data_IF_855544810901
#
_entry.id   IF_855544810901
#
_cell.length_a   1.000
_cell.length_b   1.000
_cell.length_c   1.000
_cell.angle_alpha   90.00
_cell.angle_beta   90.00
_cell.angle_gamma   90.00
#
_symmetry.space_group_name_H-M   'P 1'
#
loop_
_entity.id
_entity.type
_entity.pdbx_description
1 polymer ?
#
# COMPACT_ATOMS: atom_id res chain seq x y z
N UNK A 1 -34.90 -56.88 -3.46
CA UNK A 1 -35.71 -55.99 -5.15
C UNK A 1 -34.46 -55.32 -5.24
N UNK A 2 -34.33 -55.55 -6.77
CA UNK A 2 -33.53 -54.59 -7.88
C UNK A 2 -32.53 -54.24 -7.06
N UNK A 3 -31.16 -53.81 -8.14
CA UNK A 3 -30.66 -54.19 -8.89
C UNK A 3 -29.22 -53.93 -9.23
N UNK A 4 -28.22 -54.69 -9.78
CA UNK A 4 -27.13 -54.01 -10.03
C UNK A 4 -26.83 -53.29 -11.71
N UNK A 5 -25.71 -53.07 -11.76
CA UNK A 5 -24.89 -52.86 -13.60
C UNK A 5 -25.45 -51.93 -14.51
N UNK A 6 -24.67 -50.92 -14.90
CA UNK A 6 -23.80 -51.49 -16.01
C UNK A 6 -23.03 -50.33 -16.16
N UNK A 7 -21.59 -50.21 -16.31
CA UNK A 7 -20.44 -50.14 -17.35
C UNK A 7 -20.34 -49.45 -18.29
N UNK A 8 -19.42 -48.83 -18.86
CA UNK A 8 -19.08 -48.61 -19.85
C UNK A 8 -19.51 -47.90 -21.30
N UNK A 9 -18.82 -47.40 -22.06
CA UNK A 9 -17.39 -46.93 -22.77
C UNK A 9 -17.65 -45.61 -23.74
N UNK A 10 -16.40 -45.19 -23.99
CA UNK A 10 -15.61 -44.18 -24.89
C UNK A 10 -16.70 -44.09 -26.24
N UNK A 11 -16.23 -42.81 -26.84
CA UNK A 11 -15.26 -42.59 -28.50
C UNK A 11 -15.27 -41.44 -28.92
N UNK A 12 -13.55 -41.02 -29.25
CA UNK A 12 -13.68 -39.63 -29.62
C UNK A 12 -14.10 -39.48 -31.13
N UNK A 13 -14.11 -38.51 -32.04
CA UNK A 13 -14.16 -38.18 -33.57
C UNK A 13 -13.16 -36.87 -33.72
N UNK A 14 -12.49 -36.44 -34.19
CA UNK A 14 -11.82 -35.61 -34.84
C UNK A 14 -12.24 -35.63 -36.26
N UNK A 15 -12.53 -34.39 -37.00
CA UNK A 15 -12.10 -34.61 -38.17
C UNK A 15 -11.53 -32.64 -38.58
N UNK A 16 -11.00 -32.89 -39.51
CA UNK A 16 -10.34 -31.78 -39.78
C UNK A 16 -10.45 -30.98 -41.31
N UNK A 17 -10.31 -29.43 -41.19
CA UNK A 17 -10.46 -29.01 -42.77
C UNK A 17 -9.83 -27.88 -42.67
N UNK A 18 -8.29 -27.93 -43.09
CA UNK A 18 -7.87 -26.65 -44.13
C UNK A 18 -8.35 -25.85 -45.06
N UNK A 19 -8.61 -24.68 -45.31
CA UNK A 19 -7.82 -24.16 -46.96
C UNK A 19 -8.68 -22.83 -46.71
N UNK A 20 -7.93 -21.87 -46.79
CA UNK A 20 -7.36 -20.76 -47.63
C UNK A 20 -8.17 -19.50 -48.33
N UNK A 21 -7.81 -18.45 -48.54
CA UNK A 21 -7.28 -16.98 -49.45
C UNK A 21 -8.26 -15.92 -49.39
N UNK A 22 -7.53 -14.93 -49.60
CA UNK A 22 -7.97 -13.82 -50.42
C UNK A 22 -9.16 -12.55 -49.91
N UNK A 23 -8.47 -11.34 -49.77
CA UNK A 23 -9.20 -9.85 -50.41
C UNK A 23 -9.23 -8.70 -49.59
N UNK A 24 -8.68 -7.75 -49.63
CA UNK A 24 -9.01 -6.52 -49.57
C UNK A 24 -8.02 -5.96 -48.56
N UNK A 25 -7.28 -4.84 -48.89
CA UNK A 25 -7.41 -3.80 -49.38
C UNK A 25 -7.01 -2.25 -47.83
N UNK A 26 -6.14 -2.03 -47.79
CA UNK A 26 -5.62 -0.34 -46.86
C UNK A 26 -4.82 0.33 -47.81
N UNK A 27 -5.47 0.93 -48.33
CA UNK A 27 -4.47 3.10 -48.86
C UNK A 27 -3.20 3.11 -48.22
N UNK A 28 -2.46 3.38 -49.59
CA UNK A 28 -1.69 4.36 -49.64
C UNK A 28 -2.10 5.89 -49.48
N UNK A 29 -1.53 6.51 -48.58
CA UNK A 29 -1.65 7.99 -48.51
C UNK A 29 -0.01 9.08 -47.68
N UNK A 30 1.19 8.58 -49.21
CA UNK A 30 1.62 9.86 -48.84
C UNK A 30 1.75 10.95 -50.17
N UNK A 31 1.33 12.31 -49.69
CA UNK A 31 1.75 13.15 -50.27
C UNK A 31 2.57 14.21 -49.79
N UNK A 32 3.88 14.53 -49.87
CA UNK A 32 4.47 15.98 -49.39
C UNK A 32 5.15 16.51 -51.20
N UNK A 33 4.80 17.38 -51.49
CA UNK A 33 5.44 18.25 -52.08
C UNK A 33 5.30 20.01 -52.43
N UNK A 34 5.05 20.73 -52.37
CA UNK A 34 4.94 22.18 -52.90
C UNK A 34 5.85 23.44 -52.08
N UNK A 35 6.61 23.32 -52.84
CA UNK A 35 7.31 24.50 -52.50
C UNK A 35 7.14 25.59 -53.88
N UNK A 36 7.20 27.29 -53.07
CA UNK A 36 7.35 28.37 -53.49
C UNK A 36 6.34 29.51 -52.97
N UNK A 37 6.99 30.41 -53.44
CA UNK A 37 8.56 31.42 -52.95
C UNK A 37 8.07 33.39 -52.99
N UNK A 38 8.52 33.41 -51.60
CA UNK A 38 9.16 34.86 -51.70
C UNK A 38 8.14 36.32 -51.99
N UNK A 39 7.78 36.96 -51.25
CA UNK A 39 7.72 38.49 -51.86
C UNK A 39 8.01 39.40 -50.53
N UNK A 40 9.12 40.75 -50.52
CA UNK A 40 9.71 41.46 -49.56
C UNK A 40 8.45 42.31 -49.60
N UNK A 41 9.08 43.20 -47.92
CA UNK A 41 8.57 44.59 -48.24
C UNK A 41 7.98 44.73 -46.50
N UNK A 42 8.19 45.62 -45.72
CA UNK A 42 9.45 46.45 -45.46
C UNK A 42 9.47 47.01 -44.12
N UNK A 43 10.46 48.03 -43.52
CA UNK A 43 10.91 48.80 -42.47
C UNK A 43 9.91 49.46 -42.24
N UNK A 44 9.80 49.80 -40.79
CA UNK A 44 10.02 51.51 -40.51
C UNK A 44 10.80 51.23 -38.72
N UNK A 45 11.73 51.50 -38.62
CA UNK A 45 12.10 52.37 -37.30
C UNK A 45 11.34 53.13 -36.31
N UNK A 46 11.45 53.35 -35.48
CA UNK A 46 11.29 54.58 -33.92
C UNK A 46 11.84 54.77 -32.77
N UNK A 47 12.51 54.79 -32.27
CA UNK A 47 12.97 55.20 -31.16
C UNK A 47 12.35 56.31 -30.62
N UNK A 48 12.42 56.41 -29.12
CA UNK A 48 13.05 57.90 -28.54
C UNK A 48 12.92 57.69 -27.13
N UNK A 49 13.91 58.06 -26.42
CA UNK A 49 14.15 58.13 -24.89
C UNK A 49 13.82 59.42 -24.48
N UNK A 50 14.04 59.18 -23.32
CA UNK A 50 13.86 60.01 -22.30
C UNK A 50 14.00 60.10 -20.74
N UNK A 51 15.08 60.25 -20.13
CA UNK A 51 15.78 60.72 -18.74
C UNK A 51 14.91 61.23 -18.32
N UNK A 52 14.80 61.20 -16.73
CA UNK A 52 15.06 62.58 -15.46
C UNK A 52 15.72 62.33 -14.27
N UNK A 53 16.57 62.40 -13.71
CA UNK A 53 17.21 62.02 -12.30
C UNK A 53 16.49 62.63 -11.11
N UNK A 54 16.67 62.09 -9.78
CA UNK A 54 16.44 62.63 -8.75
C UNK A 54 17.08 62.15 -7.23
N UNK A 55 18.04 62.90 -6.87
CA UNK A 55 18.76 62.38 -5.51
C UNK A 55 18.32 62.99 -4.57
N UNK A 56 18.23 62.59 -3.15
CA UNK A 56 17.97 63.03 -1.80
C UNK A 56 18.87 62.28 -0.60
N UNK A 57 19.96 62.68 -0.04
CA UNK A 57 20.65 62.13 1.46
C UNK A 57 19.56 62.39 2.41
N UNK A 58 19.78 61.55 3.81
CA UNK A 58 19.78 62.01 4.25
C UNK A 58 19.54 60.54 5.99
N UNK A 59 21.34 60.45 6.25
CA UNK A 59 21.41 59.73 7.52
C UNK A 59 20.32 60.34 8.65
N UNK A 60 20.18 59.03 9.96
CA UNK A 60 20.00 59.39 10.98
C UNK A 60 20.09 57.94 11.75
N UNK A 61 21.17 57.55 12.79
CA UNK A 61 20.88 56.13 14.01
C UNK A 61 20.16 56.37 14.82
N UNK A 62 19.45 55.18 15.27
CA UNK A 62 18.57 55.29 16.55
C UNK A 62 18.12 53.08 16.69
N UNK A 63 18.70 53.19 17.68
CA UNK A 63 18.84 51.72 18.06
C UNK A 63 16.31 51.36 18.38
N UNK A 64 16.61 50.22 17.75
CA UNK A 64 15.51 49.53 18.99
C UNK A 64 15.60 47.64 17.93
N UNK A 65 15.71 47.04 19.28
CA UNK A 65 14.90 45.45 19.42
C UNK A 65 13.59 45.44 18.99
N UNK A 66 13.71 44.11 17.55
CA UNK A 66 12.76 43.42 17.67
C UNK A 66 12.81 42.39 16.84
N UNK A 67 12.47 41.37 17.90
CA UNK A 67 12.84 39.55 16.90
C UNK A 67 11.76 39.53 16.06
N UNK A 68 12.42 39.38 14.78
CA UNK A 68 11.34 38.77 13.83
C UNK A 68 11.53 37.24 13.54
N UNK A 69 10.28 36.60 14.16
CA UNK A 69 9.90 34.71 13.63
C UNK A 69 10.01 35.04 11.87
N UNK A 70 10.90 34.51 11.43
CA UNK A 70 10.58 33.96 10.13
C UNK A 70 10.20 32.75 9.97
N UNK A 71 9.00 32.66 9.86
CA UNK A 71 8.16 30.85 9.51
C UNK A 71 8.72 31.11 7.92
N UNK A 72 9.07 29.68 7.82
CA UNK A 72 9.52 29.52 6.71
C UNK A 72 8.43 28.24 6.28
N UNK A 73 7.88 28.49 5.07
CA UNK A 73 6.87 27.91 4.38
C UNK A 73 7.99 27.13 3.19
N UNK A 74 7.71 25.49 3.25
CA UNK A 74 8.13 24.65 2.57
C UNK A 74 7.32 24.29 1.29
N UNK A 75 6.55 24.93 0.41
CA UNK A 75 5.69 24.40 -0.54
C UNK A 75 7.70 23.40 -1.44
N UNK A 76 7.31 21.59 -1.78
CA UNK A 76 8.05 20.68 -2.42
C UNK A 76 7.46 20.29 -3.34
N UNK A 77 7.17 21.21 -4.79
CA UNK A 77 6.48 20.98 -5.67
C UNK A 77 7.14 19.02 -5.87
N UNK A 78 6.75 18.25 -6.32
CA UNK A 78 7.55 16.79 -6.76
C UNK A 78 7.48 16.81 -8.57
N UNK A 79 8.92 17.49 -8.70
CA UNK A 79 8.95 17.11 -10.43
C UNK A 79 10.16 15.60 -10.39
N UNK A 80 9.28 15.28 -11.81
CA UNK A 80 9.42 14.28 -12.64
C UNK A 80 10.54 14.48 -13.44
N UNK A 81 11.49 14.09 -13.65
CA UNK A 81 12.58 13.88 -14.57
C UNK A 81 13.13 12.03 -15.10
N UNK A 82 12.58 12.29 -15.82
CA UNK A 82 13.14 10.94 -16.99
C UNK A 82 14.15 11.33 -18.25
N UNK A 83 14.89 10.86 -18.44
CA UNK A 83 15.68 11.45 -19.99
C UNK A 83 17.35 11.15 -19.56
N UNK A 84 17.38 9.91 -20.84
CA UNK A 84 18.73 10.51 -21.42
C UNK A 84 19.85 9.36 -20.91
N UNK A 85 20.05 8.63 -21.75
CA UNK A 85 21.21 7.34 -21.66
C UNK A 85 22.31 7.49 -22.45
N UNK A 86 23.48 7.84 -22.12
CA UNK A 86 24.51 7.76 -23.32
C UNK A 86 25.61 6.57 -22.47
N UNK A 87 26.33 5.86 -24.06
CA UNK A 87 26.90 4.95 -23.94
C UNK A 87 28.63 5.16 -23.42
N UNK A 88 29.15 4.32 -22.91
CA UNK A 88 30.72 3.96 -23.72
C UNK A 88 31.41 2.70 -23.12
N UNK A 89 31.47 2.02 -23.73
CA UNK A 89 31.74 0.08 -24.42
C UNK A 89 33.51 0.11 -23.78
N UNK A 90 33.89 -1.30 -23.35
CA UNK A 90 35.21 -1.78 -23.73
C UNK A 90 34.85 -3.43 -23.40
N UNK A 91 34.45 -4.39 -23.61
CA UNK A 91 35.26 -5.32 -24.37
C UNK A 91 35.91 -6.58 -23.02
N UNK A 92 35.95 -7.67 -22.83
CA UNK A 92 36.02 -8.78 -23.57
C UNK A 92 35.58 -9.86 -22.95
N UNK A 93 35.62 -11.16 -23.49
CA UNK A 93 36.02 -12.56 -23.26
C UNK A 93 34.55 -13.41 -22.28
N UNK A 94 34.21 -14.54 -22.91
CA UNK A 94 33.25 -15.79 -22.67
C UNK A 94 34.08 -16.76 -22.17
N UNK A 95 34.05 -17.76 -21.43
CA UNK A 95 34.05 -18.93 -21.67
C UNK A 95 32.98 -19.69 -20.37
N UNK A 96 32.13 -20.53 -20.78
CA UNK A 96 31.69 -21.59 -20.66
C UNK A 96 32.24 -22.89 -20.22
N UNK A 97 31.63 -23.49 -18.71
CA UNK A 97 32.58 -24.50 -18.70
C UNK A 97 31.06 -25.23 -18.17
N UNK A 98 30.12 -26.62 -18.59
CA UNK A 98 29.04 -27.63 -17.86
C UNK A 98 29.65 -28.19 -16.97
N UNK A 99 29.55 -28.56 -16.11
CA UNK A 99 29.65 -30.01 -15.23
C UNK A 99 28.00 -30.35 -15.08
N UNK A 100 28.18 -31.67 -15.05
CA UNK A 100 27.08 -32.92 -15.25
C UNK A 100 27.66 -33.13 -13.86
N UNK A 101 26.13 -33.20 -12.80
CA UNK A 101 25.90 -33.99 -11.34
C UNK A 101 25.47 -35.42 -11.83
N UNK A 102 26.37 -36.49 -11.46
CA UNK A 102 25.78 -38.02 -11.48
C UNK A 102 24.73 -38.29 -10.04
N UNK A 103 23.98 -38.89 -10.20
CA UNK A 103 23.46 -39.81 -8.77
C UNK A 103 24.03 -40.85 -8.37
N UNK A 104 23.68 -41.40 -7.13
CA UNK A 104 23.36 -42.85 -6.78
C UNK A 104 22.30 -43.42 -6.51
N UNK A 105 21.99 -44.75 -7.05
CA UNK A 105 20.83 -45.08 -6.83
C UNK A 105 20.22 -45.92 -5.34
N UNK A 106 18.94 -46.93 -5.59
CA UNK A 106 18.16 -46.83 -4.36
C UNK A 106 18.48 -48.07 -3.67
N UNK A 107 18.34 -48.50 -2.49
CA UNK A 107 18.03 -50.09 -2.20
C UNK A 107 16.79 -49.93 -1.08
N UNK A 108 15.34 -51.12 -1.10
CA UNK A 108 14.53 -51.33 -1.03
C UNK A 108 14.42 -52.40 -0.03
N UNK A 109 13.05 -51.99 0.93
CA UNK A 109 12.66 -53.53 1.79
C UNK A 109 13.02 -53.49 3.09
N UNK A 110 12.78 -53.74 3.83
CA UNK A 110 10.89 -54.53 4.45
C UNK A 110 10.50 -54.37 6.02
N UNK A 111 9.32 -54.38 5.92
CA UNK A 111 8.64 -54.03 7.57
C UNK A 111 8.38 -56.15 7.58
N UNK A 112 8.17 -56.42 8.68
CA UNK A 112 6.48 -56.58 8.55
C UNK A 112 6.39 -56.66 10.54
N UNK A 113 5.68 -56.74 10.97
CA UNK A 113 4.46 -56.24 12.14
C UNK A 113 4.48 -57.33 12.92
N UNK A 114 3.77 -56.63 14.64
CA UNK A 114 3.20 -57.10 15.57
C UNK A 114 3.68 -58.40 16.45
N UNK A 115 3.63 -57.90 17.98
CA UNK A 115 3.09 -58.63 18.50
C UNK A 115 2.52 -58.05 20.10
N UNK A 116 1.09 -58.51 20.24
CA UNK A 116 0.57 -58.01 21.78
C UNK A 116 0.59 -58.06 23.29
N UNK A 117 0.21 -57.24 23.86
CA UNK A 117 -0.90 -57.96 25.09
C UNK A 117 -0.44 -57.49 26.56
N UNK A 118 -0.69 -56.85 27.75
CA UNK A 118 -1.11 -56.32 28.64
C UNK A 118 -1.88 -55.72 29.23
N UNK A 119 -3.08 -55.52 30.33
CA UNK A 119 -3.62 -54.67 30.54
C UNK A 119 -3.78 -54.96 32.06
N UNK A 120 -3.95 -53.12 32.68
CA UNK A 120 -4.51 -53.26 34.05
C UNK A 120 -5.09 -52.15 34.38
N UNK A 121 -6.57 -52.16 34.28
CA UNK A 121 -7.52 -51.31 35.21
C UNK A 121 -7.49 -49.60 35.83
N UNK A 122 -8.07 -48.76 35.36
CA UNK A 122 -9.57 -48.33 35.29
C UNK A 122 -9.45 -47.43 37.48
N UNK A 123 -9.56 -46.49 37.11
CA UNK A 123 -10.73 -45.62 38.16
C UNK A 123 -11.18 -44.64 37.59
N UNK A 124 -12.25 -44.64 37.62
CA UNK A 124 -13.65 -43.29 36.96
C UNK A 124 -13.92 -41.96 38.05
N UNK A 125 -13.95 -41.50 37.64
CA UNK A 125 -14.78 -40.39 38.59
C UNK A 125 -15.20 -38.99 37.63
N UNK A 126 -16.56 -38.41 37.48
CA UNK A 126 -17.32 -37.31 36.84
C UNK A 126 -18.16 -37.32 37.82
N UNK A 127 -19.49 -36.38 38.03
CA UNK A 127 -18.88 -34.33 37.98
C UNK A 127 -19.53 -33.89 38.95
N UNK A 128 -19.10 -32.95 39.50
CA UNK A 128 -20.01 -31.48 39.71
C UNK A 128 -19.51 -30.35 39.93
N UNK A 129 -20.00 -29.21 39.41
CA UNK A 129 -20.13 -27.94 39.68
C UNK A 129 -19.79 -26.75 39.49
N UNK A 130 -21.31 -26.00 38.88
CA UNK A 130 -21.28 -24.92 38.05
C UNK A 130 -21.20 -23.66 39.46
N UNK A 131 -20.60 -22.56 39.27
CA UNK A 131 -20.80 -21.74 39.99
C UNK A 131 -22.18 -20.78 39.22
N UNK A 132 -23.06 -20.08 39.55
CA UNK A 132 -24.08 -19.45 39.19
C UNK A 132 -23.82 -18.12 39.78
N UNK A 133 -23.22 -17.13 38.44
CA UNK A 133 -23.39 -15.66 38.86
C UNK A 133 -24.95 -14.37 38.78
N UNK A 134 -24.60 -14.21 39.69
CA UNK A 134 -25.97 -13.44 39.58
C UNK A 134 -26.18 -12.42 38.58
N UNK A 135 -27.15 -12.20 37.41
CA UNK A 135 -27.48 -11.18 36.74
C UNK A 135 -27.61 -9.61 37.67
N UNK A 136 -27.02 -8.89 37.74
CA UNK A 136 -27.26 -7.27 38.15
C UNK A 136 -26.73 -6.33 36.80
N UNK A 137 -27.98 -6.21 36.35
CA UNK A 137 -27.97 -5.90 34.91
C UNK A 137 -27.34 -4.21 35.12
N UNK A 138 -26.23 -3.63 34.39
CA UNK A 138 -25.80 -2.68 33.79
C UNK A 138 -26.10 -2.88 32.68
N UNK A 139 -26.66 -1.64 32.31
CA UNK A 139 -27.39 -1.35 31.03
C UNK A 139 -26.47 -0.95 29.66
N UNK A 140 -26.35 -2.59 28.75
CA UNK A 140 -25.47 -2.80 27.94
C UNK A 140 -25.75 -1.59 26.97
N UNK A 141 -24.86 -0.45 26.66
CA UNK A 141 -24.80 0.46 25.49
C UNK A 141 -23.53 -0.16 24.61
N UNK A 142 -23.85 -1.28 24.09
CA UNK A 142 -23.21 -1.95 22.63
C UNK A 142 -23.23 -1.41 21.48
N UNK A 143 -21.97 -0.38 21.87
CA UNK A 143 -21.15 0.26 21.24
C UNK A 143 -19.78 -0.80 20.54
N UNK A 144 -20.30 -1.94 19.95
CA UNK A 144 -19.14 -2.66 19.71
C UNK A 144 -18.53 -2.07 18.38
N UNK A 145 -18.15 -1.44 18.06
CA UNK A 145 -17.56 -0.92 16.78
C UNK A 145 -16.14 -0.47 16.79
N UNK A 146 -15.20 -1.88 17.10
CA UNK A 146 -13.76 -1.55 16.81
C UNK A 146 -13.49 -0.68 15.74
N UNK A 147 -12.87 0.35 16.02
CA UNK A 147 -12.30 1.56 15.26
C UNK A 147 -11.02 1.00 14.61
N UNK A 148 -11.75 0.31 13.58
CA UNK A 148 -10.58 -0.15 12.58
C UNK A 148 -10.24 0.75 11.58
N UNK A 149 -11.33 1.30 10.92
CA UNK A 149 -11.07 2.61 10.11
C UNK A 149 -9.92 3.35 10.69
N UNK A 150 -9.01 4.08 9.42
CA UNK A 150 -8.14 4.53 10.02
C UNK A 150 -7.57 6.07 8.87
N UNK A 151 -7.17 6.72 8.97
CA UNK A 151 -6.72 8.03 7.25
C UNK A 151 -5.28 7.96 7.74
N UNK A 152 -5.15 7.59 5.68
CA UNK A 152 -3.97 8.49 5.37
C UNK A 152 -4.07 9.23 5.05
N UNK A 153 -3.74 10.04 6.10
CA UNK A 153 -3.73 11.29 6.01
C UNK A 153 -2.31 12.64 5.41
N UNK A 154 -2.49 12.66 3.94
CA UNK A 154 -1.44 13.39 3.05
C UNK A 154 -1.26 15.24 3.76
N UNK A 155 -2.15 16.00 4.17
CA UNK A 155 -2.71 17.13 3.85
C UNK A 155 -1.61 18.10 5.43
N UNK A 156 -0.97 17.30 5.90
CA UNK A 156 -0.36 18.23 7.37
C UNK A 156 -1.38 18.81 8.06
N UNK A 157 -0.40 20.42 8.43
CA UNK A 157 -1.72 20.97 9.32
C UNK A 157 -2.59 21.94 8.14
N UNK A 158 -1.86 21.92 6.87
CA UNK A 158 -3.31 22.61 5.98
C UNK A 158 -4.47 22.34 5.97
N UNK A 159 -4.92 21.71 6.49
CA UNK A 159 -6.74 21.00 6.85
C UNK A 159 -6.88 20.36 8.44
N UNK A 160 -8.19 20.47 8.37
CA UNK A 160 -8.54 20.64 9.84
C UNK A 160 -8.88 18.73 9.72
N UNK A 161 -7.90 17.99 10.04
CA UNK A 161 -8.61 16.38 10.51
C UNK A 161 -9.39 15.94 11.66
N UNK A 162 -9.59 17.39 12.51
CA UNK A 162 -10.49 16.84 13.22
C UNK A 162 -11.90 16.74 12.77
N UNK A 163 -12.34 17.71 11.57
CA UNK A 163 -13.63 16.86 10.93
C UNK A 163 -13.75 15.32 10.38
N UNK A 164 -12.80 14.89 10.47
CA UNK A 164 -13.13 13.27 10.13
C UNK A 164 -12.74 12.44 11.93
N UNK A 165 -12.43 13.21 12.84
CA UNK A 165 -12.34 12.35 14.24
C UNK A 165 -14.10 11.93 14.37
N UNK A 166 -14.91 11.79 13.87
CA UNK A 166 -16.30 11.73 14.00
C UNK A 166 -16.76 10.04 13.51
N UNK A 167 -17.30 9.28 13.74
CA UNK A 167 -17.69 8.12 13.60
C UNK A 167 -16.67 7.29 14.41
N UNK A 168 -16.25 6.57 13.70
CA UNK A 168 -15.32 4.98 14.72
C UNK A 168 -14.26 5.35 13.64
N UNK A 169 -13.30 6.20 13.09
CA UNK A 169 -11.87 6.19 12.74
C UNK A 169 -11.73 6.86 14.32
N UNK A 170 -10.55 5.38 14.05
CA UNK A 170 -9.32 5.03 15.34
C UNK A 170 -8.42 5.83 15.25
N UNK A 171 -7.41 5.82 14.52
CA UNK A 171 -6.32 5.91 14.06
C UNK A 171 -5.80 6.72 12.39
N UNK A 172 -4.92 7.22 12.57
CA UNK A 172 -4.26 7.56 11.37
C UNK A 172 -2.84 7.52 10.91
N UNK A 173 -2.46 7.86 9.79
CA UNK A 173 -0.67 8.15 9.53
C UNK A 173 -0.68 9.28 8.48
N UNK A 174 0.50 9.81 7.97
CA UNK A 174 0.95 10.63 7.15
C UNK A 174 1.84 10.60 6.59
N UNK A 175 2.57 9.14 6.35
CA UNK A 175 3.58 8.68 5.16
C UNK A 175 4.69 9.45 5.94
N UNK A 176 5.34 10.05 7.59
CA UNK A 176 6.04 10.43 8.25
C UNK A 176 6.06 9.88 9.87
N UNK A 177 6.97 10.49 10.43
CA UNK A 177 7.43 10.20 11.95
C UNK A 177 6.84 11.16 12.57
N UNK A 178 5.91 12.45 12.17
CA UNK A 178 5.27 13.11 12.62
C UNK A 178 3.71 13.48 12.14
N UNK A 179 3.16 13.54 13.66
CA UNK A 179 1.40 13.87 13.62
C UNK A 179 1.18 15.17 13.23
N UNK A 180 0.17 15.21 12.90
CA UNK A 180 -0.90 16.66 12.68
C UNK A 180 -1.45 17.51 14.50
N UNK A 181 -1.05 18.34 14.59
CA UNK A 181 -1.62 18.72 15.80
C UNK A 181 -3.44 18.69 16.13
N UNK A 182 -3.86 19.06 15.08
CA UNK A 182 -5.37 18.79 14.95
C UNK A 182 -5.91 17.48 15.05
N UNK A 183 -5.16 16.27 15.13
CA UNK A 183 -5.37 15.31 15.31
C UNK A 183 -6.57 15.09 16.62
N UNK A 184 -6.50 15.39 17.82
CA UNK A 184 -7.04 15.44 19.08
C UNK A 184 -6.66 14.27 19.32
N UNK A 185 -7.67 12.73 19.98
CA UNK A 185 -7.57 11.79 20.35
C UNK A 185 -7.51 10.39 19.68
N UNK A 186 -6.87 11.08 18.17
CA UNK A 186 -6.51 9.71 17.59
C UNK A 186 -5.00 9.47 17.63
N UNK A 187 -5.33 7.81 17.28
CA UNK A 187 -4.00 7.60 17.35
C UNK A 187 -2.90 7.69 16.27
N UNK A 188 -2.15 8.20 16.55
CA UNK A 188 -0.88 8.40 15.73
C UNK A 188 -0.08 7.27 15.22
N UNK A 189 -0.30 6.40 13.99
CA UNK A 189 0.77 5.69 13.72
C UNK A 189 2.25 6.08 12.82
N UNK A 190 3.36 6.86 13.90
CA UNK A 190 4.23 6.95 13.30
C UNK A 190 4.97 6.04 12.26
N UNK A 191 5.50 6.58 10.44
CA UNK A 191 6.48 5.74 9.79
C UNK A 191 7.31 6.20 9.40
N UNK A 192 7.84 5.11 9.39
CA UNK A 192 9.50 5.40 8.28
C UNK A 192 9.51 4.86 7.11
N UNK A 193 9.04 5.77 6.13
CA UNK A 193 8.76 5.63 4.80
C UNK A 193 9.33 4.84 4.29
N UNK A 194 10.88 5.01 4.30
CA UNK A 194 12.01 4.45 3.52
C UNK A 194 13.59 4.80 4.22
N UNK A 195 14.56 4.71 3.64
CA UNK A 195 16.13 4.99 3.80
C UNK A 195 16.01 6.47 3.36
N UNK A 196 15.31 7.12 2.77
CA UNK A 196 15.07 8.77 2.50
C UNK A 196 14.88 9.37 3.83
N UNK A 197 14.04 8.63 4.86
CA UNK A 197 13.67 9.56 5.67
C UNK A 197 13.89 9.40 7.29
N UNK A 198 14.90 8.88 6.74
CA UNK A 198 15.84 8.06 8.36
C UNK A 198 16.60 9.43 9.15
N UNK A 199 16.89 9.96 8.23
CA UNK A 199 17.33 11.42 9.60
C UNK A 199 16.37 12.07 10.11
N UNK A 200 15.30 12.49 9.62
CA UNK A 200 13.68 13.07 10.06
C UNK A 200 13.08 11.88 11.22
N UNK A 201 13.40 11.05 10.47
CA UNK A 201 12.97 9.79 12.04
C UNK A 201 13.51 9.82 12.98
N UNK A 202 14.83 9.44 13.14
CA UNK A 202 15.87 10.23 14.02
C UNK A 202 15.88 11.07 14.82
N UNK A 203 14.98 12.48 14.35
CA UNK A 203 14.82 13.36 14.90
C UNK A 203 13.52 13.74 15.39
N UNK A 204 12.44 13.06 15.11
CA UNK A 204 11.26 12.34 15.68
C UNK A 204 10.99 11.51 16.91
N UNK A 205 11.79 10.37 16.67
CA UNK A 205 11.14 9.09 17.18
C UNK A 205 11.47 8.59 19.00
N UNK A 206 11.76 9.77 19.62
CA UNK A 206 12.18 10.34 20.93
C UNK A 206 10.87 10.69 21.41
N UNK A 207 10.00 11.25 20.61
CA UNK A 207 8.62 12.13 20.96
C UNK A 207 7.46 11.14 21.23
N UNK A 208 7.51 10.05 20.52
CA UNK A 208 6.40 9.23 20.34
C UNK A 208 6.01 9.03 21.52
N UNK A 209 6.39 8.69 22.91
CA UNK A 209 5.96 8.43 23.84
C UNK A 209 5.08 9.77 24.72
N UNK A 210 5.57 10.63 24.28
CA UNK A 210 4.61 12.11 24.53
C UNK A 210 3.51 12.18 23.96
N UNK A 211 3.69 11.42 22.42
CA UNK A 211 2.72 11.30 21.37
C UNK A 211 1.00 10.41 21.86
N UNK A 212 1.55 9.93 22.71
CA UNK A 212 0.62 8.26 22.85
C UNK A 212 0.78 7.61 21.96
N UNK A 213 1.93 7.00 21.52
CA UNK A 213 2.14 6.07 19.78
C UNK A 213 1.99 4.87 20.82
N UNK A 214 0.97 4.12 20.60
CA UNK A 214 1.00 2.68 20.25
C UNK A 214 1.49 2.00 19.56
N UNK A 215 1.71 2.20 17.76
CA UNK A 215 1.85 1.28 16.70
C UNK A 215 3.22 2.26 15.88
N UNK A 216 3.82 1.54 15.56
CA UNK A 216 4.92 2.20 14.18
C UNK A 216 4.26 1.46 12.99
N UNK A 217 4.34 2.08 12.10
CA UNK A 217 3.92 1.91 10.77
C UNK A 217 5.79 1.40 9.54
N UNK A 218 5.69 0.33 9.32
CA UNK A 218 7.19 0.06 8.41
C UNK A 218 7.08 0.85 7.17
N UNK A 219 8.26 0.26 6.86
CA UNK A 219 8.48 1.22 4.92
C UNK A 219 7.64 0.96 4.41
N UNK A 220 6.71 2.29 3.35
CA UNK A 220 6.12 2.37 2.22
C UNK A 220 6.64 1.07 0.74
N UNK A 221 5.64 0.65 0.79
CA UNK A 221 6.15 -0.18 -0.70
C UNK A 221 7.58 -0.65 -0.90
N UNK A 222 8.20 -0.82 -0.31
CA UNK A 222 9.41 -1.16 -0.29
C UNK A 222 9.66 -1.96 -1.99
N UNK A 223 8.48 -3.24 -2.07
CA UNK A 223 9.02 -3.87 -3.26
C UNK A 223 8.40 -2.95 -4.77
N UNK A 224 7.99 -1.50 -4.74
CA UNK A 224 7.51 -1.03 -5.50
C UNK A 224 8.86 0.17 -6.17
N UNK A 225 9.46 0.29 -7.50
CA UNK A 225 10.30 0.88 -7.59
C UNK A 225 10.36 2.39 -7.58
N UNK A 226 9.15 3.08 -7.69
CA UNK A 226 8.83 4.59 -7.24
C UNK A 226 8.57 5.19 -6.27
N UNK A 227 8.90 4.02 -5.07
CA UNK A 227 8.69 4.01 -3.45
C UNK A 227 9.87 3.95 -2.88
N UNK A 228 9.83 3.28 -1.65
CA UNK A 228 11.16 2.97 -0.96
C UNK A 228 12.09 2.28 -1.65
N UNK A 229 11.23 1.38 -2.22
CA UNK A 229 12.17 0.73 -3.22
C UNK A 229 13.90 0.09 -2.58
N UNK A 230 13.00 -1.18 -2.00
CA UNK A 230 13.95 -2.02 -0.65
C UNK A 230 14.39 -3.20 -1.03
N UNK A 231 15.37 -4.11 -1.20
CA UNK A 231 15.32 -5.63 -1.53
C UNK A 231 15.15 -5.87 -0.44
N UNK A 232 14.78 -7.03 0.47
CA UNK A 232 14.29 -7.48 1.41
C UNK A 232 15.10 -7.15 2.68
N UNK A 233 16.85 -7.77 2.16
CA UNK A 233 17.72 -8.37 2.77
C UNK A 233 18.35 -6.27 3.46
N UNK A 234 18.51 -5.40 2.98
CA UNK A 234 18.86 -3.85 2.83
C UNK A 234 17.48 -3.61 3.92
N UNK A 235 16.10 -4.08 3.64
CA UNK A 235 15.28 -3.34 4.38
C UNK A 235 15.21 -3.84 5.89
N UNK A 236 15.66 -5.37 6.23
CA UNK A 236 15.29 -6.03 7.11
C UNK A 236 16.64 -5.37 8.41
N UNK A 237 18.43 -4.98 7.41
CA UNK A 237 19.20 -4.54 8.01
C UNK A 237 18.71 -2.83 8.55
N UNK A 238 18.26 -2.22 7.96
CA UNK A 238 17.42 -0.79 8.18
C UNK A 238 16.15 -0.90 9.45
N UNK A 239 15.40 -1.70 9.28
CA UNK A 239 14.31 -2.52 10.29
C UNK A 239 14.88 -2.49 11.89
N UNK A 240 16.16 -3.15 11.64
CA UNK A 240 16.90 -3.87 12.72
C UNK A 240 17.35 -2.52 13.49
N UNK A 241 17.99 -1.95 12.96
CA UNK A 241 18.76 -0.43 13.34
C UNK A 241 17.67 0.43 13.62
N UNK A 242 16.68 0.78 13.19
CA UNK A 242 15.89 1.82 13.80
C UNK A 242 14.20 1.53 14.37
N UNK A 243 13.92 -0.12 13.58
CA UNK A 243 12.61 0.03 14.29
C UNK A 243 12.32 -1.22 15.52
N UNK A 244 13.23 -2.50 15.00
CA UNK A 244 13.05 -3.71 16.30
C UNK A 244 13.04 -3.66 17.27
N UNK A 245 14.25 -2.21 18.10
CA UNK A 245 14.66 -1.90 19.26
C UNK A 245 13.12 -1.27 20.19
N UNK A 246 12.16 -1.09 19.57
CA UNK A 246 10.47 -0.46 19.93
C UNK A 246 9.78 -2.11 19.96
N UNK A 247 10.00 -3.10 19.97
CA UNK A 247 9.28 -4.39 19.76
C UNK A 247 8.94 -4.46 21.72
N UNK A 248 7.93 -5.02 21.60
CA UNK A 248 6.83 -4.84 23.17
C UNK A 248 7.08 -3.37 23.61
N UNK A 249 7.38 -2.01 22.96
CA UNK A 249 6.81 -1.14 23.38
C UNK A 249 5.64 -0.68 22.68
N UNK A 250 5.86 -0.53 21.19
CA UNK A 250 4.85 -0.44 20.35
C UNK A 250 4.49 -1.88 19.78
N UNK A 251 3.26 -2.24 19.22
CA UNK A 251 2.86 -2.92 18.34
C UNK A 251 3.69 -2.38 16.82
N UNK A 252 4.60 -3.05 16.29
CA UNK A 252 5.14 -2.94 15.06
C UNK A 252 4.56 -3.49 13.73
N UNK A 253 3.95 -2.95 13.13
CA UNK A 253 3.65 -2.96 11.96
C UNK A 253 4.26 -2.90 10.40
N UNK A 254 4.64 -4.26 10.11
CA UNK A 254 5.07 -4.64 8.88
C UNK A 254 5.39 -3.33 7.91
N UNK A 255 6.54 -3.70 6.90
CA UNK A 255 6.38 -3.20 5.92
C UNK A 255 5.40 -2.83 4.72
N UNK A 256 4.82 -2.34 4.09
CA UNK A 256 3.42 -2.10 3.74
C UNK A 256 3.65 -2.21 2.01
N UNK A 257 3.71 -3.58 1.87
CA UNK A 257 3.94 -3.87 0.58
C UNK A 257 2.75 -4.03 -0.60
N UNK A 258 2.74 -3.47 -2.07
CA UNK A 258 2.08 -3.19 -2.61
C UNK A 258 1.96 -4.64 -3.15
N UNK A 259 0.49 -5.08 -3.19
CA UNK A 259 0.04 -6.39 -3.69
C UNK A 259 -1.33 -6.30 -5.09
N UNK A 260 -0.93 -7.27 -6.12
CA UNK A 260 -1.78 -7.03 -7.14
C UNK A 260 -2.15 -8.85 -7.28
N UNK A 261 -3.21 -8.84 -7.50
CA UNK A 261 -3.79 -9.83 -7.98
C UNK A 261 -3.09 -10.83 -9.61
N UNK A 262 -2.45 -11.68 -9.37
CA UNK A 262 -1.81 -12.30 -10.53
C UNK A 262 -0.10 -11.99 -10.59
N UNK A 263 -0.01 -11.79 -9.84
CA UNK A 263 1.56 -10.60 -10.05
C UNK A 263 2.69 -11.26 -9.20
N UNK A 264 3.03 -12.57 -9.22
CA UNK A 264 3.51 -13.75 -8.40
C UNK A 264 5.23 -13.65 -9.46
N UNK A 265 4.81 -13.17 -10.69
CA UNK A 265 6.28 -13.08 -11.86
C UNK A 265 7.14 -11.67 -11.94
N UNK A 266 6.80 -10.89 -11.26
CA UNK A 266 7.48 -9.59 -11.61
C UNK A 266 8.21 -9.02 -10.23
N UNK A 267 8.33 -9.99 -9.18
CA UNK A 267 9.08 -9.55 -7.83
C UNK A 267 8.02 -8.31 -7.02
N UNK A 268 7.26 -7.67 -7.42
CA UNK A 268 6.21 -7.24 -6.66
C UNK A 268 5.34 -7.98 -5.69
N UNK A 269 5.56 -9.00 -5.84
CA UNK A 269 4.62 -10.18 -4.90
C UNK A 269 4.69 -9.51 -2.95
N UNK A 270 4.25 -8.85 -2.89
CA UNK A 270 4.43 -8.16 -0.86
C UNK A 270 4.72 -9.61 0.20
N UNK A 271 3.58 -10.60 -0.48
CA UNK A 271 3.92 -11.78 1.03
C UNK A 271 5.40 -12.20 0.20
N UNK A 272 5.04 -12.87 -0.54
CA UNK A 272 7.01 -13.13 -1.09
C UNK A 272 8.32 -12.07 -0.01
N UNK A 273 8.19 -10.66 -0.64
CA UNK A 273 8.79 -9.89 -0.07
C UNK A 273 9.04 -10.03 1.74
N UNK A 274 7.68 -10.17 2.19
CA UNK A 274 7.60 -9.70 3.51
C UNK A 274 8.05 -11.41 4.04
N UNK A 275 7.66 -12.31 2.93
CA UNK A 275 9.15 -13.95 3.59
C UNK A 275 10.28 -13.45 3.89
N UNK A 276 10.47 -13.38 2.38
CA UNK A 276 11.94 -13.27 2.52
C UNK A 276 12.66 -11.67 3.35
N UNK A 277 11.81 -10.74 3.52
CA UNK A 277 12.07 -10.20 5.08
C UNK A 277 12.54 -10.78 6.10
N UNK A 278 11.40 -11.52 6.92
CA UNK A 278 11.38 -12.29 7.81
C UNK A 278 12.46 -13.21 7.90
N UNK A 279 13.10 -14.26 6.69
CA UNK A 279 13.93 -14.89 6.42
C UNK A 279 15.74 -13.96 6.84
N UNK A 280 15.23 -12.69 6.10
CA UNK A 280 16.67 -11.59 6.46
C UNK A 280 16.49 -11.31 8.32
N UNK A 281 15.66 -12.01 8.75
CA UNK A 281 16.22 -11.66 10.67
C UNK A 281 15.26 -10.55 11.25
N UNK A 282 14.32 -10.11 10.35
CA UNK A 282 13.29 -9.19 11.09
C UNK A 282 12.30 -10.04 11.76
N UNK A 283 11.82 -9.07 12.41
CA UNK A 283 10.08 -9.62 13.27
C UNK A 283 9.24 -8.52 13.38
N UNK A 284 7.64 -8.63 13.19
CA UNK A 284 6.84 -7.85 13.64
C UNK A 284 5.40 -8.41 13.83
N UNK A 285 4.94 -8.09 14.64
CA UNK A 285 4.12 -8.44 15.40
C UNK A 285 2.42 -7.57 14.61
N UNK A 286 2.46 -7.36 13.47
CA UNK A 286 1.55 -7.55 12.55
C UNK A 286 1.48 -7.18 11.32
N UNK A 287 0.64 -7.33 9.89
CA UNK A 287 0.91 -7.40 8.69
C UNK A 287 0.59 -6.29 8.26
N UNK A 288 1.04 -5.35 7.79
CA UNK A 288 0.19 -4.35 6.16
C UNK A 288 0.56 -4.75 5.25
N UNK A 289 -0.27 -4.36 4.01
CA UNK A 289 -0.48 -4.33 3.25
C UNK A 289 -1.21 -2.95 2.02
N UNK A 290 -0.84 -2.61 1.10
CA UNK A 290 -1.80 -2.06 -0.10
C UNK A 290 -2.25 -2.77 -0.98
N UNK A 291 -3.47 -2.46 -1.09
CA UNK A 291 -3.88 -3.06 -2.53
C UNK A 291 -4.68 -2.01 -3.16
N UNK A 292 -4.65 -2.28 -4.37
CA UNK A 292 -5.28 -1.29 -5.78
C UNK A 292 -5.79 -2.27 -6.65
N UNK A 293 -6.99 -2.32 -6.74
CA UNK A 293 -7.80 -3.66 -7.74
C UNK A 293 -9.16 -2.58 -7.96
N UNK A 294 -9.81 -3.38 -8.44
CA UNK A 294 -10.97 -3.25 -9.01
C UNK A 294 -12.33 -3.90 -8.95
N UNK A 295 -12.00 -4.99 -7.92
CA UNK A 295 -13.08 -6.32 -7.92
C UNK A 295 -12.82 -6.27 -6.20
N UNK A 296 -14.22 -6.10 -5.17
CA UNK A 296 -13.92 -6.24 -3.88
C UNK A 296 -13.92 -7.40 -3.69
N UNK A 297 -13.65 -8.67 -4.84
CA UNK A 297 -13.37 -9.82 -3.87
C UNK A 297 -12.31 -10.54 -4.21
N UNK A 298 -11.88 -9.87 -4.99
CA UNK A 298 -9.97 -9.78 -5.03
C UNK A 298 -9.41 -9.13 -3.62
N UNK A 299 -9.71 -8.19 -3.55
CA UNK A 299 -9.16 -7.73 -2.04
C UNK A 299 -9.62 -8.41 -0.78
N UNK A 300 -10.28 -8.74 -0.78
CA UNK A 300 -10.65 -9.90 0.14
C UNK A 300 -9.86 -10.67 0.00
N UNK A 301 -9.93 -11.50 -0.87
CA UNK A 301 -9.24 -12.65 -0.95
C UNK A 301 -8.10 -12.55 -0.95
N UNK A 302 -7.19 -11.80 -1.21
CA UNK A 302 -6.06 -10.82 -0.99
C UNK A 302 -5.41 -10.88 0.25
N UNK A 303 -6.49 -10.24 0.99
CA UNK A 303 -6.28 -10.01 2.57
C UNK A 303 -6.18 -11.66 3.54
N UNK A 304 -7.38 -12.25 2.73
CA UNK A 304 -7.06 -14.00 3.34
C UNK A 304 -6.09 -14.65 3.56
N UNK A 305 -5.18 -14.10 2.17
CA UNK A 305 -3.63 -15.02 2.20
C UNK A 305 -2.56 -14.73 2.41
N UNK A 306 -2.62 -12.66 2.92
CA UNK A 306 -1.87 -12.62 4.16
C UNK A 306 -1.77 -13.04 5.33
N UNK A 307 -3.42 -13.02 6.10
CA UNK A 307 -3.81 -13.37 7.44
C UNK A 307 -3.55 -14.83 6.86
N UNK A 308 -3.59 -16.23 6.35
CA UNK A 308 -2.83 -17.13 6.36
C UNK A 308 -2.09 -17.46 6.11
N UNK A 309 -0.84 -16.82 5.39
CA UNK A 309 0.45 -17.01 5.10
C UNK A 309 1.15 -16.28 6.38
N UNK A 310 0.86 -15.37 7.20
CA UNK A 310 1.81 -14.33 8.12
C UNK A 310 0.99 -15.35 9.08
N UNK A 311 -0.58 -15.39 9.99
CA UNK A 311 -1.08 -15.52 10.85
C UNK A 311 -0.92 -14.74 11.91
N UNK A 312 -1.06 -13.35 11.72
CA UNK A 312 -1.01 -12.35 12.29
C UNK A 312 -2.07 -11.46 12.25
N UNK A 313 -2.05 -10.50 13.42
CA UNK A 313 -3.06 -9.16 12.63
C UNK A 313 -2.81 -8.06 11.56
N UNK A 314 -3.65 -8.27 10.57
CA UNK A 314 -3.75 -7.85 9.29
C UNK A 314 -4.19 -5.87 9.34
N UNK A 315 -3.25 -4.93 8.53
CA UNK A 315 -3.57 -3.71 8.16
C UNK A 315 -3.76 -3.19 6.76
N UNK A 316 -4.64 -3.47 6.55
CA UNK A 316 -4.99 -2.60 4.90
C UNK A 316 -4.92 -1.10 4.78
N UNK A 317 -3.43 -0.73 5.29
CA UNK A 317 -3.14 0.42 5.43
C UNK A 317 -3.32 1.53 4.19
N UNK A 318 -3.31 0.99 2.93
CA UNK A 318 -4.23 1.89 1.49
C UNK A 318 -4.66 0.77 0.64
N UNK A 319 -5.96 1.10 0.86
CA UNK A 319 -6.79 0.91 -0.66
C UNK A 319 -8.01 1.63 -1.24
N UNK A 320 -7.98 1.54 -2.49
CA UNK A 320 -8.76 2.36 -3.30
C UNK A 320 -9.00 1.40 -4.60
N UNK A 321 -10.48 1.59 -5.42
CA UNK A 321 -11.03 0.89 -6.25
C UNK A 321 -10.58 2.15 -7.85
N UNK A 322 -9.04 0.79 -8.15
CA UNK A 322 -8.26 1.50 -8.88
C UNK A 322 -7.47 0.12 -9.51
N UNK A 323 -6.46 0.80 -11.15
CA UNK A 323 -6.25 -0.26 -12.15
C UNK A 323 -5.27 1.02 -12.33
N UNK A 324 -4.24 0.27 -12.10
CA UNK A 324 -2.81 0.60 -12.53
C UNK A 324 -2.00 -0.22 -13.75
N UNK A 325 -2.76 -1.07 -13.74
CA UNK A 325 -2.56 -1.78 -15.22
C UNK A 325 -2.95 -1.69 -16.88
N UNK A 326 -3.82 -0.51 -16.34
CA UNK A 326 -3.50 0.51 -17.86
C UNK A 326 -5.21 -0.17 -18.41
N UNK A 327 -5.88 -0.81 -17.73
CA UNK A 327 -7.77 -1.10 -17.81
C UNK A 327 -8.77 -0.04 -17.59
N UNK A 328 -9.86 -1.27 -17.71
CA UNK A 328 -10.70 0.17 -17.36
C UNK A 328 -10.74 0.49 -15.94
N UNK A 329 -11.16 1.57 -15.50
CA UNK A 329 -11.02 2.42 -14.10
C UNK A 329 -12.91 2.46 -13.23
N UNK A 330 -12.81 2.33 -12.01
CA UNK A 330 -14.21 1.89 -11.55
C UNK A 330 -14.92 2.91 -11.82
N UNK A 331 -16.14 2.99 -12.18
CA UNK A 331 -17.20 4.02 -12.23
C UNK A 331 -17.67 4.01 -10.82
N UNK A 332 -18.25 5.51 -10.75
CA UNK A 332 -18.68 5.89 -9.26
C UNK A 332 -19.36 4.77 -8.37
N UNK A 333 -20.61 4.03 -8.95
CA UNK A 333 -20.95 3.08 -8.43
C UNK A 333 -20.32 1.82 -8.14
N UNK A 334 -19.09 1.57 -8.69
CA UNK A 334 -18.45 0.84 -8.53
C UNK A 334 -17.15 0.93 -7.34
N UNK A 335 -16.81 2.28 -7.59
CA UNK A 335 -16.22 2.67 -6.01
C UNK A 335 -16.85 2.86 -4.77
N UNK A 336 -18.48 2.71 -5.08
CA UNK A 336 -19.28 2.88 -3.75
C UNK A 336 -19.28 1.46 -3.07
N UNK A 337 -19.36 0.33 -4.21
CA UNK A 337 -19.66 -0.76 -3.78
C UNK A 337 -18.02 -1.65 -3.56
N UNK A 338 -17.30 -1.18 -4.09
CA UNK A 338 -15.98 -1.87 -3.61
C UNK A 338 -15.75 -0.96 -1.69
N UNK A 339 -16.01 0.29 -1.62
CA UNK A 339 -15.98 0.82 0.05
C UNK A 339 -17.05 0.39 1.24
N UNK A 340 -18.09 0.07 0.65
CA UNK A 340 -19.24 -0.57 1.07
C UNK A 340 -19.08 -1.88 1.81
N UNK A 341 -18.43 -3.02 0.64
CA UNK A 341 -18.50 -4.32 0.60
C UNK A 341 -17.25 -4.91 1.36
N UNK A 342 -16.06 -4.29 1.25
CA UNK A 342 -14.92 -4.41 1.71
C UNK A 342 -14.50 -3.67 2.94
N UNK A 343 -15.13 -2.74 3.57
CA UNK A 343 -15.40 -1.84 4.52
C UNK A 343 -16.17 -3.03 5.55
N UNK A 344 -17.30 -3.38 5.17
CA UNK A 344 -18.36 -4.00 6.06
C UNK A 344 -17.95 -5.67 6.37
N UNK A 345 -17.03 -5.95 5.57
CA UNK A 345 -16.54 -7.29 5.52
C UNK A 345 -15.33 -7.65 6.84
N UNK A 346 -14.54 -6.49 6.34
CA UNK A 346 -13.05 -6.38 7.58
C UNK A 346 -13.32 -5.98 9.04
N UNK A 347 -14.64 -5.14 9.15
CA UNK A 347 -15.42 -4.98 10.59
C UNK A 347 -15.82 -6.59 11.07
N UNK A 348 -16.24 -7.08 9.94
CA UNK A 348 -16.59 -8.84 10.92
C UNK A 348 -15.43 -9.80 11.06
N UNK A 349 -14.43 -8.99 10.57
CA UNK A 349 -13.26 -10.30 10.52
C UNK A 349 -12.40 -9.70 11.90
N UNK A 350 -12.11 -10.62 12.92
CA UNK A 350 -11.12 -10.85 14.30
C UNK A 350 -9.88 -10.26 13.91
N UNK A 351 -9.22 -10.60 12.96
CA UNK A 351 -7.77 -10.70 12.76
C UNK A 351 -7.71 -9.39 11.51
N UNK A 352 -8.82 -8.85 11.14
CA UNK A 352 -8.37 -7.40 10.41
C UNK A 352 -8.75 -6.45 11.44
N UNK A 353 -7.40 -5.67 11.71
CA UNK A 353 -7.16 -4.59 13.09
C UNK A 353 -7.15 -3.33 12.57
N UNK A 354 -6.88 -3.00 11.05
CA UNK A 354 -7.15 -1.74 10.52
C UNK A 354 -7.27 -1.50 9.17
N UNK A 355 -7.57 -0.38 8.49
CA UNK A 355 -8.02 -0.04 7.07
C UNK A 355 -7.98 1.31 6.88
N UNK A 356 -7.63 1.51 5.86
CA UNK A 356 -7.51 3.30 5.41
C UNK A 356 -7.68 3.51 4.03
N UNK A 357 -9.17 3.72 3.25
CA UNK A 357 -9.42 4.27 2.27
C UNK A 357 -8.51 5.21 1.56
N UNK A 358 -7.57 5.05 0.46
CA UNK A 358 -7.08 6.23 0.38
C UNK A 358 -7.58 6.71 -0.67
N UNK A 359 -7.55 8.29 -0.25
CA UNK A 359 -8.51 9.22 -0.86
C UNK A 359 -8.78 11.01 0.28
N UNK A 360 -8.01 11.17 0.91
CA UNK A 360 -8.29 12.20 1.87
C UNK A 360 -7.48 13.24 1.39
N UNK A 361 -7.47 13.22 -0.03
CA UNK A 361 -6.81 14.52 -0.52
C UNK A 361 -7.40 15.29 -1.97
N UNK A 362 -7.48 16.03 -1.99
CA UNK A 362 -8.12 16.99 -3.52
C UNK A 362 -7.55 16.23 -4.93
N UNK A 363 -6.04 16.39 -5.08
CA UNK A 363 -5.48 15.80 -6.26
C UNK A 363 -5.18 13.86 -6.10
N UNK A 364 -5.47 12.90 -6.74
CA UNK A 364 -5.74 12.12 -6.12
C UNK A 364 -4.24 11.29 -6.99
N UNK A 365 -3.04 12.15 -7.33
CA UNK A 365 -1.93 11.32 -7.41
C UNK A 365 -2.05 10.48 -8.52
N UNK A 366 -3.24 10.37 -9.22
CA UNK A 366 -3.35 8.98 -10.61
C UNK A 366 -3.99 8.64 -10.10
N UNK A 367 -4.41 8.06 -9.09
CA UNK A 367 -5.64 7.36 -8.20
C UNK A 367 -6.80 7.94 -8.77
N UNK A 368 -7.85 7.00 -9.37
CA UNK A 368 -9.25 7.80 -9.88
C UNK A 368 -10.13 8.28 -8.83
N UNK A 369 -10.30 10.24 -9.42
CA UNK A 369 -10.57 10.78 -8.83
C UNK A 369 -12.03 10.32 -8.11
N UNK A 370 -12.66 9.07 -8.35
CA UNK A 370 -14.17 8.98 -7.83
C UNK A 370 -13.63 8.27 -6.66
N UNK A 371 -12.32 8.07 -6.02
CA UNK A 371 -11.94 8.05 -4.78
C UNK A 371 -11.89 8.83 -3.69
N UNK A 372 -12.19 9.98 -4.13
CA UNK A 372 -11.99 11.38 -3.27
C UNK A 372 -12.57 11.62 -2.28
N UNK A 373 -12.25 11.58 -1.17
CA UNK A 373 -12.83 11.41 -0.21
C UNK A 373 -12.92 12.99 0.25
N UNK A 374 -11.98 13.96 0.28
CA UNK A 374 -11.74 15.37 0.41
C UNK A 374 -12.45 16.31 -0.28
N UNK A 375 -12.91 17.44 -0.44
CA UNK A 375 -13.04 18.68 -1.23
C UNK A 375 -13.30 19.49 -0.74
N UNK A 376 -12.53 21.21 -0.89
CA UNK A 376 -12.32 22.06 0.01
C UNK A 376 -12.65 22.05 1.40
N UNK A 377 -11.44 21.39 2.04
CA UNK A 377 -11.42 21.10 3.70
C UNK A 377 -12.67 20.42 3.88
N UNK A 378 -13.49 19.59 3.49
CA UNK A 378 -14.94 18.85 3.64
C UNK A 378 -14.91 18.06 3.07
N UNK A 379 -15.88 16.51 4.05
CA UNK A 379 -15.92 15.35 3.46
C UNK A 379 -16.98 15.58 2.08
N UNK A 380 -16.29 14.67 1.07
CA UNK A 380 -17.00 14.59 -0.33
C UNK A 380 -18.27 13.44 0.76
N UNK A 381 -19.50 13.43 -0.53
CA UNK A 381 -20.50 12.50 0.00
C UNK A 381 -19.52 10.75 0.25
N UNK A 382 -19.02 10.11 -0.63
CA UNK A 382 -17.99 9.22 -0.28
C UNK A 382 -17.72 9.07 0.85
N UNK A 383 -16.37 10.06 1.27
CA UNK A 383 -15.93 10.68 2.63
C UNK A 383 -16.62 10.66 4.00
N UNK A 384 -17.93 11.40 3.47
CA UNK A 384 -18.67 11.23 5.05
C UNK A 384 -19.53 9.88 4.99
N UNK A 385 -19.50 9.03 4.03
CA UNK A 385 -20.04 8.01 4.30
C UNK A 385 -18.76 7.19 4.57
N UNK A 386 -17.57 7.32 4.48
CA UNK A 386 -16.87 6.64 5.26
C UNK A 386 -16.67 6.94 6.55
N UNK A 387 -16.53 7.98 7.02
CA UNK A 387 -16.12 8.55 8.24
C UNK A 387 -17.68 7.45 9.25
N UNK A 388 -18.72 7.51 8.59
CA UNK A 388 -19.96 6.84 9.29
C UNK A 388 -20.52 5.61 9.27
N UNK A 389 -19.66 5.11 8.39
CA UNK A 389 -20.74 4.01 7.88
C UNK A 389 -19.52 2.40 8.42
N UNK A 390 -17.86 3.22 8.80
CA UNK A 390 -17.13 2.55 9.60
C UNK A 390 -17.05 2.25 10.31
#
# INVERSE_FOLDING_TARGET
MHSKILLATLALVSTTLAGNHNGDFAARRRHHVGKRDWHHHGDHHGDHHGDHHGNHHGDHQGHHHREDHHGHHWDHDWDNQNGGSQDNSSGDSTATTTSSWSAPSATTSSTPSSNTGGAVTTSTNSPAASPTTTSSGNSDSTTSGTEKAGLAWPNGNANDISKWSKGNIGWYYTWSPWPVDSAGDLDFYPQLWGQKQVSTWNQQKSKFAEWGTTHILGFNEPNEVGQANMNPADAASLWNQEIAQYQGQYTLISPACTSRVGDSASGSDGIKWLQEFQQNGASFDAVAVHIYDTDYESVISTLQKFHDTFQLPVYLTEYACQNFAGGAQCSESEVWQMMEKTSSWMDEQEWMHGYSWFGVMENMQGVNQLNQLLSNDSPTELGSYYIQSS
#
